data_IF_057330362667
#
_entry.id   IF_057330362667
#
_cell.length_a   1.000
_cell.length_b   1.000
_cell.length_c   1.000
_cell.angle_alpha   90.00
_cell.angle_beta   90.00
_cell.angle_gamma   90.00
#
_symmetry.space_group_name_H-M   'P 1'
#
loop_
_entity.id
_entity.type
_entity.pdbx_description
1 polymer ?
#
# COMPACT_ATOMS: atom_id res chain seq x y z
N UNK A 1 0.51 -10.75 13.56
CA UNK A 1 -0.78 -10.15 12.23
C UNK A 1 -1.58 -11.36 11.79
N UNK A 2 -2.69 -11.86 11.74
CA UNK A 2 -3.34 -13.24 11.08
C UNK A 2 -2.69 -13.72 9.69
N UNK A 3 -3.16 -12.75 8.67
CA UNK A 3 -2.79 -12.95 7.35
C UNK A 3 -0.82 -12.39 7.06
N UNK A 4 -0.28 -11.95 7.95
CA UNK A 4 1.07 -11.61 7.84
C UNK A 4 1.39 -10.13 7.66
N UNK A 5 0.85 -9.36 7.54
CA UNK A 5 1.00 -7.78 7.45
C UNK A 5 -0.16 -7.01 7.64
N UNK A 6 -0.03 -5.81 7.94
CA UNK A 6 -1.12 -4.35 8.35
C UNK A 6 -2.17 -4.81 7.45
N UNK A 7 -2.07 -5.35 6.40
CA UNK A 7 -3.35 -5.26 5.31
C UNK A 7 -4.46 -5.62 5.20
N UNK A 8 -4.54 -6.60 6.77
CA UNK A 8 -6.01 -7.26 7.59
C UNK A 8 -6.81 -6.47 8.07
N UNK A 9 -6.49 -5.25 8.33
CA UNK A 9 -6.79 -3.70 9.28
C UNK A 9 -7.81 -3.23 7.94
N UNK A 10 -7.16 -3.07 6.74
CA UNK A 10 -8.12 -2.62 5.97
C UNK A 10 -8.89 -2.78 5.47
N UNK A 11 -8.37 -4.74 5.21
CA UNK A 11 -9.50 -5.37 4.53
C UNK A 11 -11.19 -5.88 5.00
N UNK A 12 -10.52 -5.99 6.38
CA UNK A 12 -11.54 -6.11 7.35
C UNK A 12 -12.51 -4.88 7.49
N UNK A 13 -12.03 -3.32 7.42
CA UNK A 13 -12.81 -2.59 7.57
C UNK A 13 -13.98 -2.53 6.07
N UNK A 14 -12.93 -2.63 4.79
CA UNK A 14 -14.01 -2.64 3.42
C UNK A 14 -14.86 -3.51 3.66
N UNK A 15 -14.60 -4.98 4.31
CA UNK A 15 -15.02 -5.83 3.49
C UNK A 15 -16.36 -5.72 4.36
N UNK A 16 -16.62 -5.17 5.57
CA UNK A 16 -17.87 -5.15 6.10
C UNK A 16 -18.80 -3.89 5.70
N UNK A 17 -17.86 -2.82 5.20
CA UNK A 17 -18.75 -1.88 4.06
C UNK A 17 -19.47 -2.23 2.82
N UNK A 18 -18.80 -3.70 2.44
CA UNK A 18 -19.56 -3.63 1.27
C UNK A 18 -20.02 -4.75 1.03
N UNK A 19 -20.15 -5.79 2.58
CA UNK A 19 -21.20 -6.18 2.82
C UNK A 19 -22.80 -5.76 3.58
N UNK A 20 -22.30 -4.54 4.12
CA UNK A 20 -23.50 -3.63 4.23
C UNK A 20 -23.90 -3.02 3.26
N UNK A 21 -23.31 -2.43 2.34
CA UNK A 21 -23.66 -1.80 0.54
C UNK A 21 -24.54 -2.81 0.03
N UNK A 22 -24.94 -4.39 0.55
CA UNK A 22 -25.26 -4.96 -0.02
C UNK A 22 -24.52 -5.66 -1.76
N UNK A 23 -22.83 -5.41 -1.69
CA UNK A 23 -21.82 -6.31 -2.28
C UNK A 23 -21.60 -7.55 -2.59
N UNK A 24 -22.07 -8.21 -2.98
CA UNK A 24 -21.48 -9.71 -3.50
C UNK A 24 -20.29 -10.05 -4.22
N UNK A 25 -19.93 -9.41 -4.60
CA UNK A 25 -18.26 -9.92 -5.67
C UNK A 25 -17.40 -8.58 -5.31
N UNK A 26 -16.13 -9.00 -4.62
CA UNK A 26 -14.96 -8.54 -4.03
C UNK A 26 -13.90 -8.84 -5.24
N UNK A 27 -13.25 -7.49 -5.78
CA UNK A 27 -12.00 -7.17 -6.51
C UNK A 27 -11.23 -6.57 -5.70
N UNK A 28 -9.82 -7.20 -6.35
CA UNK A 28 -8.87 -6.37 -5.35
C UNK A 28 -7.52 -6.17 -6.79
N UNK A 29 -6.65 -5.61 -6.40
CA UNK A 29 -5.10 -5.62 -6.56
C UNK A 29 -4.22 -5.95 -5.69
N UNK A 30 -3.28 -6.64 -6.45
CA UNK A 30 -1.99 -7.04 -5.43
C UNK A 30 -0.46 -7.44 -6.47
N UNK A 31 0.49 -6.26 -5.85
CA UNK A 31 2.02 -6.92 -6.06
C UNK A 31 2.55 -8.19 -5.71
N UNK A 32 3.13 -7.80 -4.11
CA UNK A 32 4.05 -8.82 -2.94
C UNK A 32 3.14 -10.08 -2.57
N UNK A 33 1.73 -9.91 -2.83
CA UNK A 33 0.82 -10.92 -2.57
C UNK A 33 -0.50 -10.72 -1.18
N UNK A 34 0.62 -9.75 -0.30
CA UNK A 34 -0.27 -9.65 0.64
C UNK A 34 -1.44 -9.24 1.07
N UNK A 35 -2.06 -7.73 -0.17
CA UNK A 35 -3.34 -7.45 0.19
C UNK A 35 -4.11 -8.58 -0.32
N UNK A 36 -3.41 -9.16 -1.52
CA UNK A 36 -4.78 -10.33 -2.47
C UNK A 36 -5.29 -11.14 -1.11
N UNK A 37 -4.14 -12.14 -0.58
CA UNK A 37 -4.20 -12.92 0.52
C UNK A 37 -4.93 -12.61 1.68
N UNK A 38 -4.66 -11.27 2.42
CA UNK A 38 -5.58 -10.36 2.81
C UNK A 38 -6.84 -10.03 2.45
N UNK A 39 -7.96 -10.04 1.64
CA UNK A 39 -8.78 -9.50 0.52
C UNK A 39 -8.96 -11.11 0.48
N UNK A 40 -8.62 -11.98 -0.16
CA UNK A 40 -9.58 -13.58 -0.32
C UNK A 40 -9.56 -14.14 1.10
N UNK A 41 -9.21 -13.66 2.08
CA UNK A 41 -9.27 -14.33 3.65
C UNK A 41 -10.24 -13.60 4.17
N UNK A 42 -11.16 -12.52 4.27
CA UNK A 42 -12.29 -12.00 4.68
C UNK A 42 -13.08 -12.31 4.05
N UNK A 43 -13.00 -12.21 2.20
CA UNK A 43 -13.95 -12.99 1.51
C UNK A 43 -14.08 -14.08 1.85
N UNK A 44 -13.43 -15.30 2.06
CA UNK A 44 -13.95 -16.66 2.36
C UNK A 44 -14.40 -16.56 3.91
N UNK A 45 -14.02 -15.75 4.65
CA UNK A 45 -15.06 -15.71 5.81
C UNK A 45 -16.27 -15.11 5.83
N UNK A 46 -16.51 -14.32 4.84
CA UNK A 46 -17.96 -13.78 4.57
C UNK A 46 -18.57 -14.37 4.13
N UNK A 47 -17.98 -15.22 3.19
CA UNK A 47 -18.78 -16.33 1.96
C UNK A 47 -19.37 -15.41 0.76
N UNK A 48 -18.28 -14.04 0.22
CA UNK A 48 -18.22 -13.38 -0.94
C UNK A 48 -17.14 -13.90 -2.09
N UNK A 49 -17.57 -13.83 -3.03
CA UNK A 49 -16.77 -14.09 -4.65
C UNK A 49 -15.63 -13.37 -4.45
N UNK A 50 -14.16 -13.44 -4.52
CA UNK A 50 -13.35 -12.69 -4.68
C UNK A 50 -12.28 -13.15 -6.06
N UNK A 51 -12.12 -12.00 -6.34
CA UNK A 51 -11.06 -12.28 -8.03
C UNK A 51 -10.02 -10.66 -7.47
N UNK A 52 -9.32 -11.33 -7.54
CA UNK A 52 -7.77 -10.67 -7.09
C UNK A 52 -6.87 -10.42 -8.54
N UNK A 53 -6.55 -9.36 -8.97
CA UNK A 53 -5.75 -8.94 -10.18
C UNK A 53 -4.07 -8.66 -9.60
N UNK A 54 -3.55 -9.24 -10.53
CA UNK A 54 -1.96 -9.50 -9.66
C UNK A 54 -1.01 -9.31 -11.54
N UNK A 55 0.19 -8.81 -11.11
CA UNK A 55 0.83 -8.65 -12.29
C UNK A 55 1.49 -9.93 -12.77
N UNK A 56 1.57 -10.69 -14.19
CA UNK A 56 2.03 -11.88 -14.63
C UNK A 56 3.41 -12.16 -13.77
N UNK A 57 4.86 -10.61 -14.18
CA UNK A 57 5.92 -11.03 -13.36
C UNK A 57 5.52 -11.07 -12.29
N UNK A 58 4.69 -10.55 -10.91
CA UNK A 58 4.75 -10.89 -9.64
C UNK A 58 4.42 -12.29 -9.54
N UNK A 59 3.00 -12.55 -9.89
CA UNK A 59 2.71 -14.18 -10.13
C UNK A 59 3.77 -15.18 -9.82
N UNK A 60 4.65 -15.01 -11.03
CA UNK A 60 5.55 -16.00 -11.05
C UNK A 60 6.74 -15.55 -9.82
N UNK A 61 6.99 -14.31 -9.60
CA UNK A 61 8.01 -14.22 -7.70
C UNK A 61 7.48 -14.30 -6.94
N UNK A 62 6.49 -14.72 -6.92
CA UNK A 62 5.03 -14.49 -5.07
C UNK A 62 4.16 -15.67 -5.33
N UNK A 63 4.91 -16.81 -6.07
CA UNK A 63 3.82 -18.05 -6.15
C UNK A 63 3.19 -18.74 -4.85
N UNK A 64 4.22 -18.36 -3.57
CA UNK A 64 3.24 -18.62 -2.61
C UNK A 64 2.78 -18.09 -2.04
N UNK A 65 2.24 -16.63 -2.30
CA UNK A 65 0.96 -16.25 -2.10
C UNK A 65 0.03 -16.46 -3.30
N UNK A 66 0.43 -16.24 -4.70
CA UNK A 66 -1.29 -17.00 -4.79
C UNK A 66 -1.36 -18.01 -4.68
N UNK A 67 -0.85 -19.20 -4.60
CA UNK A 67 -1.12 -20.68 -3.88
C UNK A 67 -2.62 -20.47 -2.99
N UNK A 68 -1.68 -19.58 -1.71
CA UNK A 68 -2.55 -19.68 -0.46
C UNK A 68 -3.79 -18.31 -1.15
N UNK A 69 -3.86 -17.30 -1.87
CA UNK A 69 -5.12 -16.79 -2.53
C UNK A 69 -5.91 -17.64 -3.23
N UNK A 70 -6.00 -18.76 -4.18
CA UNK A 70 -6.02 -19.85 -4.75
C UNK A 70 -6.81 -21.27 -4.08
N UNK A 71 -6.24 -21.09 -2.69
CA UNK A 71 -7.13 -22.54 -1.38
C UNK A 71 -7.71 -21.94 -0.57
N UNK A 72 -7.99 -19.99 -0.38
CA UNK A 72 -8.81 -19.68 0.53
C UNK A 72 -10.16 -19.05 -0.76
N UNK A 73 -9.95 -19.82 -2.01
CA UNK A 73 -11.01 -19.94 -3.33
C UNK A 73 -11.20 -18.80 -3.69
N UNK A 74 -9.88 -17.34 -3.75
CA UNK A 74 -10.48 -16.56 -4.89
C UNK A 74 -9.82 -16.66 -6.21
N UNK A 75 -10.37 -16.25 -6.66
CA UNK A 75 -9.35 -16.20 -8.41
C UNK A 75 -8.56 -15.34 -9.08
N UNK A 76 -7.69 -15.78 -9.36
CA UNK A 76 -6.28 -14.64 -9.12
C UNK A 76 -6.37 -14.82 -10.74
N UNK A 77 -6.44 -13.08 -11.46
CA UNK A 77 -6.13 -12.86 -12.68
C UNK A 77 -4.97 -12.24 -13.07
N UNK A 78 -4.49 -12.74 -13.79
CA UNK A 78 -3.06 -11.88 -14.45
C UNK A 78 -3.05 -10.64 -15.09
N UNK A 79 -2.26 -9.40 -14.91
CA UNK A 79 -1.93 -8.61 -15.83
C UNK A 79 -1.16 -8.33 -16.34
N UNK A 80 -1.18 -8.70 -18.14
CA UNK A 80 -0.96 -9.01 -19.23
C UNK A 80 -0.39 -7.91 -19.81
N UNK A 81 -0.65 -6.68 -20.07
CA UNK A 81 -0.74 -5.15 -20.12
C UNK A 81 0.86 -5.21 -19.86
N UNK A 82 1.31 -3.48 -20.21
CA UNK A 82 2.35 -2.41 -19.92
C UNK A 82 3.41 -3.61 -19.08
N UNK A 83 4.12 -3.28 -17.27
CA UNK A 83 4.92 -3.63 -16.89
C UNK A 83 4.47 -4.84 -16.30
N UNK A 84 3.33 -4.91 -16.35
CA UNK A 84 3.23 -6.49 -15.75
C UNK A 84 3.36 -6.94 -14.24
N UNK A 85 2.75 -5.74 -13.73
CA UNK A 85 3.05 -5.42 -12.32
C UNK A 85 1.87 -4.52 -11.22
N UNK A 86 2.30 -4.43 -10.11
CA UNK A 86 1.37 -4.10 -9.48
C UNK A 86 0.47 -2.52 -10.05
N UNK A 87 0.85 -1.97 -10.77
CA UNK A 87 0.26 -0.54 -11.68
C UNK A 87 -0.67 -0.79 -12.75
N UNK A 88 -0.24 -2.43 -13.33
CA UNK A 88 -0.81 -3.01 -14.46
C UNK A 88 -2.46 -3.64 -13.52
N UNK A 89 -2.21 -4.47 -12.65
CA UNK A 89 -2.73 -4.73 -11.50
C UNK A 89 -4.04 -3.78 -11.54
N UNK A 90 -3.67 -2.63 -10.82
CA UNK A 90 -4.64 -1.51 -10.63
C UNK A 90 -5.44 -1.11 -11.85
N UNK A 91 -5.31 -1.05 -12.69
CA UNK A 91 -5.64 -1.10 -14.09
C UNK A 91 -6.61 -1.43 -14.33
N UNK A 92 -6.24 -2.90 -14.41
CA UNK A 92 -7.41 -4.09 -14.47
C UNK A 92 -8.28 -4.21 -13.85
N UNK A 93 -7.95 -3.96 -12.10
CA UNK A 93 -9.26 -4.12 -11.03
C UNK A 93 -9.97 -2.53 -11.60
N UNK A 94 -9.46 -1.75 -11.66
CA UNK A 94 -10.13 -0.56 -12.03
C UNK A 94 -11.01 -0.61 -13.39
N UNK A 95 -10.86 -1.16 -14.33
CA UNK A 95 -11.36 -1.45 -15.53
C UNK A 95 -12.40 -2.17 -15.14
N UNK A 96 -12.74 -3.82 -14.71
CA UNK A 96 -13.35 -4.47 -13.88
C UNK A 96 -14.40 -3.65 -12.70
N UNK A 97 -14.18 -2.59 -12.48
CA UNK A 97 -14.63 -1.89 -11.21
C UNK A 97 -15.92 -1.11 -12.35
N UNK A 98 -15.18 -0.64 -13.22
CA UNK A 98 -16.09 0.29 -14.45
C UNK A 98 -17.24 -0.56 -14.92
N UNK A 99 -17.03 -1.80 -15.29
CA UNK A 99 -17.74 -2.58 -15.80
C UNK A 99 -18.53 -3.59 -15.28
N UNK A 100 -18.18 -3.54 -13.90
CA UNK A 100 -19.26 -4.58 -12.86
C UNK A 100 -19.40 -3.64 -11.68
N UNK A 101 -20.41 -2.34 -11.69
CA UNK A 101 -20.35 -1.59 -10.84
C UNK A 101 -21.79 -2.13 -9.93
N UNK A 102 -22.43 -2.91 -9.91
CA UNK A 102 -23.46 -2.70 -9.33
C UNK A 102 -23.92 -3.65 -8.33
N UNK A 103 -23.34 -4.66 -8.77
CA UNK A 103 -22.48 -5.97 -7.17
C UNK A 103 -21.70 -6.25 -7.20
N UNK A 104 -20.38 -5.58 -7.71
CA UNK A 104 -18.70 -5.23 -7.41
C UNK A 104 -18.37 -3.47 -5.96
N UNK A 105 -17.95 -4.51 -5.41
CA UNK A 105 -16.55 -4.00 -4.49
C UNK A 105 -15.83 -4.00 -4.94
N UNK A 106 -14.42 -2.75 -4.85
CA UNK A 106 -13.47 -2.53 -4.66
C UNK A 106 -12.61 -2.40 -3.82
N UNK A 107 -11.76 -3.56 -2.87
CA UNK A 107 -10.96 -3.10 -1.83
C UNK A 107 -9.69 -2.70 -2.53
N UNK A 108 -9.64 -1.52 -2.90
CA UNK A 108 -8.07 -0.86 -2.66
C UNK A 108 -6.96 -1.28 -1.87
N UNK A 109 -6.33 -1.34 -2.02
CA UNK A 109 -5.02 -1.87 -1.03
C UNK A 109 -4.09 -0.87 -0.12
N UNK A 110 -4.23 0.29 -0.56
CA UNK A 110 -3.59 1.43 0.22
C UNK A 110 -4.05 2.80 0.13
N UNK A 111 -3.45 3.64 0.76
CA UNK A 111 -4.05 4.98 0.79
C UNK A 111 -3.93 6.06 -0.57
N UNK A 112 -4.22 5.36 -1.70
CA UNK A 112 -3.94 5.86 -2.80
C UNK A 112 -5.61 5.77 -3.87
N UNK A 113 -5.75 6.30 -5.04
CA UNK A 113 -7.07 6.53 -5.88
C UNK A 113 -8.03 7.45 -5.17
N UNK A 114 -9.27 7.30 -5.91
CA UNK A 114 -9.71 8.59 -5.83
C UNK A 114 -10.53 8.85 -4.33
N UNK A 115 -10.95 9.63 -3.75
CA UNK A 115 -11.81 10.03 -2.80
C UNK A 115 -13.10 9.13 -2.69
N UNK A 116 -13.37 8.25 -1.74
CA UNK A 116 -13.00 8.25 -0.71
C UNK A 116 -11.34 7.51 0.14
N UNK A 117 -11.43 6.25 -0.87
CA UNK A 117 -10.10 5.49 -0.65
C UNK A 117 -9.29 5.77 0.28
N UNK A 118 -8.25 6.93 -0.07
CA UNK A 118 -7.29 7.62 0.68
C UNK A 118 -7.49 7.84 1.89
N UNK A 119 -8.80 8.68 2.42
CA UNK A 119 -9.26 8.92 4.19
C UNK A 119 -9.69 7.21 4.57
N UNK A 120 -10.72 6.83 3.70
CA UNK A 120 -10.94 5.48 4.28
C UNK A 120 -9.96 4.51 4.84
N UNK A 121 -9.05 4.01 3.95
CA UNK A 121 -8.03 3.31 4.31
C UNK A 121 -7.30 4.21 5.52
N UNK A 122 -6.82 4.92 5.51
CA UNK A 122 -6.35 6.11 6.46
C UNK A 122 -7.05 5.43 8.01
N UNK A 123 -8.05 6.01 8.32
CA UNK A 123 -9.25 5.67 8.86
C UNK A 123 -8.54 3.85 9.67
N UNK A 124 -8.83 3.17 8.42
CA UNK A 124 -8.83 1.59 8.89
C UNK A 124 -7.46 1.03 9.54
N UNK A 125 -6.45 1.62 9.00
CA UNK A 125 -4.72 1.74 9.92
C UNK A 125 -4.84 2.56 10.78
N UNK A 126 -5.59 3.40 11.00
CA UNK A 126 -5.09 4.13 12.76
C UNK A 126 -5.42 3.40 13.45
N UNK A 127 -5.42 2.89 13.91
CA UNK A 127 -5.56 1.34 15.11
C UNK A 127 -3.76 1.17 15.25
N UNK A 128 -3.32 0.87 14.44
CA UNK A 128 -1.72 0.86 14.52
C UNK A 128 -1.09 2.12 15.67
N UNK A 129 -1.46 3.40 15.18
CA UNK A 129 -1.17 4.29 16.01
C UNK A 129 -1.86 4.25 17.81
N UNK A 130 -3.41 3.99 17.20
CA UNK A 130 -4.29 3.94 18.53
C UNK A 130 -3.02 3.23 19.77
N UNK A 131 -2.72 2.31 19.04
CA UNK A 131 -1.99 0.99 19.81
C UNK A 131 -0.78 1.33 20.06
N UNK A 132 0.12 2.02 19.42
CA UNK A 132 1.51 2.72 19.77
C UNK A 132 0.86 3.50 20.99
N UNK A 133 -0.06 4.57 20.46
CA UNK A 133 -0.43 5.48 22.14
C UNK A 133 -0.05 5.13 23.17
N UNK A 134 -0.95 4.02 23.28
CA UNK A 134 -1.67 3.11 24.16
C UNK A 134 -0.26 2.34 25.01
N UNK A 135 0.54 1.93 24.31
CA UNK A 135 1.90 0.98 24.33
C UNK A 135 2.98 1.62 25.00
N UNK A 136 2.80 3.03 24.65
CA UNK A 136 4.10 3.95 25.00
C UNK A 136 3.95 4.52 26.49
N UNK A 137 2.25 4.87 26.54
CA UNK A 137 1.93 5.39 28.06
C UNK A 137 2.42 3.93 28.89
N UNK A 138 1.46 3.00 28.98
CA UNK A 138 2.19 1.84 29.52
C UNK A 138 3.70 1.60 29.87
N UNK A 139 4.52 1.52 28.83
CA UNK A 139 5.96 1.29 28.75
C UNK A 139 6.87 2.51 29.29
N UNK A 140 6.58 3.58 28.74
CA UNK A 140 7.53 4.79 28.78
C UNK A 140 7.00 6.25 29.78
N UNK A 141 5.20 6.25 30.05
CA UNK A 141 4.87 6.80 30.37
C UNK A 141 4.51 7.86 29.86
N UNK A 142 4.52 7.96 28.69
CA UNK A 142 4.19 8.85 27.76
C UNK A 142 3.64 8.78 26.13
N UNK A 143 2.90 9.13 26.26
CA UNK A 143 2.04 8.56 24.56
C UNK A 143 2.42 9.17 23.19
N UNK A 144 3.06 10.22 23.53
CA UNK A 144 4.24 10.63 21.69
C UNK A 144 5.63 9.98 21.63
N UNK A 145 5.76 9.35 20.76
CA UNK A 145 7.44 9.30 21.00
C UNK A 145 7.85 10.35 20.16
N UNK A 146 9.58 10.24 20.52
CA UNK A 146 10.26 11.68 19.66
C UNK A 146 10.28 11.32 18.28
N UNK A 147 10.27 10.40 17.35
CA UNK A 147 10.45 10.06 16.33
C UNK A 147 9.38 8.51 15.62
N UNK A 148 8.94 8.79 15.03
CA UNK A 148 7.66 7.85 14.11
C UNK A 148 8.40 7.36 12.47
N UNK A 149 8.25 5.98 12.68
CA UNK A 149 9.07 6.04 11.21
C UNK A 149 8.38 4.48 10.34
N UNK A 150 8.09 4.42 8.88
CA UNK A 150 7.49 3.87 8.28
C UNK A 150 8.00 3.64 7.08
N UNK A 151 7.57 2.62 6.21
CA UNK A 151 7.90 2.58 4.71
C UNK A 151 6.65 2.93 3.72
N UNK A 152 6.83 3.98 2.85
CA UNK A 152 6.16 4.24 2.01
C UNK A 152 6.37 4.06 0.62
N UNK A 153 5.75 2.95 0.35
CA UNK A 153 4.72 2.61 -1.58
C UNK A 153 3.73 3.43 -1.33
N UNK A 154 2.68 2.79 -1.67
CA UNK A 154 1.24 3.32 -1.45
C UNK A 154 1.37 4.12 -0.02
N UNK A 155 1.94 3.74 1.22
CA UNK A 155 1.60 4.45 2.13
C UNK A 155 0.60 4.05 3.32
N UNK A 156 0.26 2.72 2.78
CA UNK A 156 -0.82 2.88 4.16
C UNK A 156 -0.57 2.51 5.46
N UNK A 157 0.55 1.64 5.64
CA UNK A 157 1.00 1.35 6.70
C UNK A 157 1.72 2.41 7.63
N UNK A 158 2.46 3.37 6.99
CA UNK A 158 2.87 4.86 7.50
C UNK A 158 1.44 5.81 7.44
N UNK A 159 0.32 5.67 6.67
CA UNK A 159 -0.66 6.70 7.06
C UNK A 159 -1.33 6.07 8.67
N UNK A 160 -1.86 4.30 8.72
CA UNK A 160 -1.93 3.95 9.99
C UNK A 160 -1.17 4.18 10.94
N UNK A 161 0.28 4.35 10.74
CA UNK A 161 1.33 4.46 12.04
C UNK A 161 1.86 5.90 12.18
N UNK A 162 1.09 6.88 11.69
CA UNK A 162 1.29 8.03 11.69
C UNK A 162 -0.54 8.92 12.26
N UNK A 163 -1.30 8.31 12.02
CA UNK A 163 -2.49 9.26 12.01
C UNK A 163 -2.66 9.90 13.16
N UNK A 164 -2.82 9.19 14.38
CA UNK A 164 -2.82 10.12 15.79
C UNK A 164 -1.82 11.04 16.18
N UNK A 165 -0.74 11.15 15.37
CA UNK A 165 0.73 11.82 15.41
C UNK A 165 0.61 13.23 14.62
N UNK A 166 0.13 13.21 13.24
CA UNK A 166 -0.10 14.15 12.68
C UNK A 166 -0.01 15.80 12.69
N UNK A 167 -0.69 16.05 14.06
CA UNK A 167 -0.92 17.10 14.62
C UNK A 167 0.16 17.63 15.85
N UNK A 168 0.78 16.68 15.87
CA UNK A 168 2.03 16.29 17.01
C UNK A 168 2.91 16.92 16.85
N UNK A 169 3.03 18.53 17.11
CA UNK A 169 4.47 18.85 16.61
C UNK A 169 5.45 18.23 17.18
N UNK A 170 5.66 17.81 18.35
CA UNK A 170 7.15 17.72 18.46
C UNK A 170 6.87 16.25 18.24
N UNK A 171 6.29 15.19 17.71
CA UNK A 171 6.91 14.10 17.51
C UNK A 171 7.44 14.21 15.77
N UNK A 172 8.52 14.01 15.58
CA UNK A 172 9.04 13.62 14.66
C UNK A 172 8.99 12.55 12.59
N UNK A 173 8.24 12.59 12.22
CA UNK A 173 7.70 11.45 11.31
C UNK A 173 8.67 11.30 10.35
N UNK A 174 9.33 10.52 10.30
CA UNK A 174 10.10 9.96 8.87
C UNK A 174 9.32 8.95 7.85
N UNK A 175 9.14 9.06 6.76
CA UNK A 175 8.84 8.27 5.74
C UNK A 175 9.72 7.66 4.84
N UNK A 176 9.76 6.50 4.95
CA UNK A 176 11.27 5.86 4.37
C UNK A 176 10.51 5.37 2.56
N UNK A 177 11.59 5.59 1.91
CA UNK A 177 10.62 5.31 0.01
C UNK A 177 11.65 4.54 -0.14
N UNK A 178 11.69 3.74 -1.31
CA UNK A 178 12.41 2.43 -1.48
C UNK A 178 13.54 3.23 -2.62
N UNK A 179 14.67 3.61 -2.38
CA UNK A 179 15.57 3.88 -3.89
C UNK A 179 15.58 3.15 -4.58
N UNK A 180 15.60 2.01 -4.78
CA UNK A 180 16.18 0.30 -5.59
C UNK A 180 17.77 0.50 -5.90
N UNK A 181 17.99 0.77 -7.02
CA UNK A 181 19.58 0.82 -7.51
C UNK A 181 20.27 1.95 -6.93
N UNK A 182 19.66 2.80 -6.35
CA UNK A 182 19.76 4.34 -6.44
C UNK A 182 19.02 5.42 -6.48
N UNK A 183 18.45 6.36 -5.93
CA UNK A 183 18.00 7.40 -6.92
C UNK A 183 17.91 7.74 -8.35
N UNK A 184 19.03 8.36 -8.60
CA UNK A 184 19.42 8.39 -9.61
C UNK A 184 19.87 7.63 -10.76
N UNK A 185 19.48 6.28 -10.62
CA UNK A 185 20.03 5.23 -10.96
C UNK A 185 19.29 4.65 -12.65
N UNK A 186 18.07 5.31 -12.28
CA UNK A 186 16.88 5.06 -13.60
C UNK A 186 16.25 3.80 -13.12
N UNK A 187 16.32 3.01 -11.99
CA UNK A 187 15.70 1.91 -11.58
C UNK A 187 15.35 2.37 -9.84
N UNK A 188 14.64 2.94 -9.48
CA UNK A 188 14.26 3.57 -8.35
C UNK A 188 12.53 3.94 -8.03
N UNK A 189 12.17 3.68 -6.85
CA UNK A 189 10.54 3.86 -6.50
C UNK A 189 10.67 5.38 -5.16
N UNK A 190 11.61 6.28 -5.43
CA UNK A 190 11.91 7.54 -4.81
C UNK A 190 10.86 8.36 -4.89
N UNK A 191 9.47 8.77 -4.98
CA UNK A 191 8.77 9.28 -5.58
C UNK A 191 8.85 10.69 -4.42
N UNK A 192 9.71 10.96 -3.72
CA UNK A 192 9.44 12.19 -2.81
C UNK A 192 10.80 12.52 -3.46
N UNK A 193 11.76 12.17 -4.14
CA UNK A 193 12.76 12.52 -4.26
C UNK A 193 12.57 12.49 -6.27
N UNK A 194 12.05 12.29 -6.89
CA UNK A 194 12.03 11.77 -8.14
C UNK A 194 10.58 12.21 -8.56
N UNK A 195 9.65 12.60 -8.23
CA UNK A 195 8.47 12.52 -8.47
C UNK A 195 8.26 13.83 -8.56
N UNK A 196 6.76 14.53 -9.98
CA UNK A 196 6.39 15.58 -9.45
C UNK A 196 5.18 15.49 -9.15
N UNK A 197 4.37 16.72 -9.07
CA UNK A 197 2.42 16.17 -8.68
C UNK A 197 1.98 16.13 -10.56
N UNK A 198 0.94 15.24 -9.98
CA UNK A 198 0.17 14.71 -11.58
C UNK A 198 -0.89 14.03 -11.04
N UNK A 199 -1.66 13.23 -12.11
CA UNK A 199 -2.96 12.64 -11.88
C UNK A 199 -2.61 11.16 -12.47
N UNK A 200 -2.89 10.09 -11.13
CA UNK A 200 -2.82 8.78 -11.62
C UNK A 200 -3.92 8.07 -10.63
N UNK A 201 -4.58 6.94 -10.89
CA UNK A 201 -5.48 6.41 -10.96
C UNK A 201 -6.43 7.29 -10.46
N UNK A 202 -6.93 7.86 -10.49
CA UNK A 202 -8.10 8.90 -9.48
C UNK A 202 -7.83 9.63 -8.83
N UNK A 203 -6.53 9.77 -8.23
CA UNK A 203 -5.92 11.13 -7.54
C UNK A 203 -4.69 11.88 -8.00
N UNK A 204 -5.03 13.05 -7.49
CA UNK A 204 -4.04 13.98 -7.54
C UNK A 204 -3.18 13.84 -6.91
N UNK A 205 -1.73 13.51 -6.94
CA UNK A 205 -0.59 13.17 -6.18
C UNK A 205 0.95 13.43 -6.64
N UNK A 206 1.85 13.17 -5.66
CA UNK A 206 3.50 13.31 -6.42
C UNK A 206 3.54 11.54 -7.04
N UNK A 207 3.93 11.52 -8.14
CA UNK A 207 4.32 10.46 -9.05
C UNK A 207 5.48 11.00 -9.90
N UNK A 208 6.21 10.02 -10.04
CA UNK A 208 7.36 9.38 -11.39
C UNK A 208 6.64 9.25 -12.33
N UNK A 209 7.05 9.87 -13.62
CA UNK A 209 6.72 10.56 -14.69
C UNK A 209 7.85 11.60 -15.70
N UNK A 210 7.81 10.84 -16.73
CA UNK A 210 8.28 11.89 -17.69
C UNK A 210 8.14 13.39 -18.24
N UNK A 211 8.68 14.28 -19.15
CA UNK A 211 8.59 15.64 -19.01
C UNK A 211 7.11 15.73 -20.06
N UNK A 212 6.54 14.86 -20.60
CA UNK A 212 5.55 14.70 -21.41
C UNK A 212 4.04 14.20 -20.29
N UNK A 213 4.50 13.73 -19.42
CA UNK A 213 3.50 12.77 -18.15
C UNK A 213 3.31 11.62 -18.52
N UNK A 214 4.15 10.75 -19.21
CA UNK A 214 3.46 9.36 -18.79
C UNK A 214 4.41 9.17 -17.65
N UNK A 215 3.56 8.32 -17.18
CA UNK A 215 4.22 7.10 -15.37
C UNK A 215 5.34 6.53 -15.70
N UNK A 216 6.15 6.90 -15.25
CA UNK A 216 7.81 6.11 -14.99
C UNK A 216 7.49 4.69 -14.52
N UNK A 217 8.08 4.25 -14.87
CA UNK A 217 8.02 2.39 -14.32
C UNK A 217 8.83 2.46 -12.64
N UNK A 218 8.45 2.29 -11.74
CA UNK A 218 9.06 2.04 -10.75
C UNK A 218 9.93 1.05 -10.58
N UNK A 219 10.66 0.82 -9.64
CA UNK A 219 11.90 0.10 -9.32
C UNK A 219 12.19 -0.65 -8.15
N UNK A 220 11.91 -1.84 -7.44
CA UNK A 220 12.24 -2.23 -6.01
C UNK A 220 12.33 -3.64 -5.51
N UNK A 221 13.40 -4.06 -5.47
CA UNK A 221 13.57 -5.43 -4.86
C UNK A 221 12.33 -5.58 -3.92
N UNK A 222 11.57 -4.99 -3.59
CA UNK A 222 10.46 -5.40 -2.47
C UNK A 222 9.42 -4.72 -3.68
N UNK A 223 8.41 -5.77 -3.65
CA UNK A 223 7.46 -6.13 -4.62
C UNK A 223 5.92 -4.65 -3.70
N UNK A 224 6.33 -4.80 -2.55
CA UNK A 224 5.34 -4.02 -1.55
C UNK A 224 5.54 -2.44 -1.52
N UNK A 225 6.92 -1.79 -2.06
CA UNK A 225 7.20 -0.27 -2.71
C UNK A 225 7.48 -0.13 -3.76
N UNK A 226 7.03 -0.99 -4.75
CA UNK A 226 7.13 -0.63 -6.08
C UNK A 226 5.86 -0.09 -6.86
N UNK A 227 5.85 1.13 -6.26
CA UNK A 227 4.87 1.88 -7.06
C UNK A 227 5.28 2.84 -7.54
N UNK A 228 5.03 3.56 -8.73
CA UNK A 228 5.13 5.05 -8.95
C UNK A 228 5.20 6.30 -8.46
N UNK A 229 3.71 6.32 -7.25
CA UNK A 229 3.17 7.37 -6.94
C UNK A 229 3.58 6.66 -5.30
N UNK A 230 2.71 7.85 -4.70
CA UNK A 230 2.19 8.10 -3.09
C UNK A 230 0.47 8.48 -3.16
N UNK A 231 0.55 7.77 -1.99
CA UNK A 231 -0.94 8.66 -1.30
C UNK A 231 -0.63 9.79 -1.10
N UNK A 232 -2.28 10.61 -1.14
CA UNK A 232 -2.11 11.99 -1.50
C UNK A 232 -1.83 12.68 -0.08
N UNK A 233 -2.19 12.09 1.05
CA UNK A 233 -1.74 12.14 2.00
C UNK A 233 -0.24 12.51 2.53
N UNK A 234 0.54 11.34 1.88
CA UNK A 234 1.95 11.77 2.32
C UNK A 234 2.20 12.54 1.47
N UNK A 235 1.99 12.88 0.15
CA UNK A 235 2.25 13.82 -1.04
C UNK A 235 2.32 15.21 -0.25
N UNK A 236 0.64 15.70 0.75
CA UNK A 236 1.08 16.56 1.45
C UNK A 236 1.51 16.89 2.83
N UNK A 237 2.29 15.96 3.45
CA UNK A 237 3.17 15.86 4.27
C UNK A 237 4.50 16.10 3.77
N UNK A 238 4.89 16.08 2.83
CA UNK A 238 6.33 16.22 2.09
C UNK A 238 5.94 17.49 1.46
N UNK A 239 5.42 18.49 1.27
CA UNK A 239 4.97 19.64 0.41
C UNK A 239 5.19 20.42 1.56
N UNK A 240 4.23 20.23 2.44
CA UNK A 240 4.20 21.13 4.23
C UNK A 240 5.38 20.76 4.49
N UNK A 241 6.19 19.71 4.68
CA UNK A 241 7.63 19.47 5.32
C UNK A 241 6.99 18.76 6.99
N UNK A 242 5.98 18.44 7.05
CA UNK A 242 5.34 18.10 7.90
C UNK A 242 5.98 16.59 8.31
N UNK A 243 6.52 15.68 7.38
CA UNK A 243 7.20 14.73 7.61
C UNK A 243 8.60 14.28 6.80
N UNK A 244 9.59 13.65 7.05
CA UNK A 244 10.80 14.02 6.47
C UNK A 244 11.01 12.86 5.41
N UNK A 245 11.07 12.71 4.27
CA UNK A 245 11.10 11.70 3.40
C UNK A 245 13.05 11.44 3.16
N UNK A 246 13.24 10.25 3.24
CA UNK A 246 14.60 9.37 3.00
C UNK A 246 14.55 8.41 2.53
N UNK A 247 15.43 7.99 1.23
CA UNK A 247 15.29 6.85 0.85
C UNK A 247 16.43 5.89 1.18
N UNK A 248 16.01 4.43 0.66
CA UNK A 248 16.87 3.58 1.31
C UNK A 248 16.53 2.45 -0.37
N UNK A 249 18.15 2.34 0.03
CA UNK A 249 18.52 1.24 -1.56
C UNK A 249 18.36 -0.34 -1.05
N UNK A 250 17.95 -1.02 -2.08
CA UNK A 250 17.48 -2.61 -2.13
C UNK A 250 19.09 -2.95 -1.21
N UNK A 251 20.07 -2.76 -1.43
CA UNK A 251 21.77 -3.22 -0.49
C UNK A 251 21.05 -3.10 0.87
N UNK A 252 20.94 -1.82 1.26
CA UNK A 252 20.87 -1.00 2.66
C UNK A 252 19.74 -1.75 3.03
N UNK A 253 18.36 -2.48 2.62
CA UNK A 253 17.12 -2.68 2.70
C UNK A 253 17.28 -4.75 3.28
N UNK A 254 18.49 -5.37 2.10
CA UNK A 254 18.81 -6.16 2.50
C UNK A 254 19.58 -6.30 3.65
N UNK A 255 20.62 -5.34 3.82
CA UNK A 255 21.54 -5.57 4.49
C UNK A 255 21.29 -5.64 6.43
N UNK A 256 20.15 -4.58 6.28
CA UNK A 256 19.46 -4.58 7.70
C UNK A 256 18.61 -5.67 8.13
N UNK A 257 17.75 -6.22 6.89
CA UNK A 257 16.85 -7.76 6.65
C UNK A 257 17.82 -8.93 7.40
N UNK A 258 19.33 -9.15 6.95
CA UNK A 258 19.82 -9.86 7.42
C UNK A 258 20.10 -9.92 8.32
N UNK A 259 20.70 -8.65 9.18
CA UNK A 259 21.24 -8.36 10.89
C UNK A 259 19.54 -8.87 11.56
N UNK A 260 18.52 -8.68 11.23
CA UNK A 260 17.37 -8.25 12.28
C UNK A 260 17.46 -10.07 12.20
N UNK A 261 17.58 -10.92 11.16
CA UNK A 261 17.26 -11.99 11.27
C UNK A 261 18.17 -12.70 12.30
N UNK A 262 19.28 -12.11 12.26
CA UNK A 262 20.63 -12.70 13.53
C UNK A 262 20.27 -13.13 14.90
N UNK A 263 19.66 -11.54 15.11
CA UNK A 263 18.98 -11.51 16.49
C UNK A 263 18.02 -11.83 17.04
#
# INVERSE_FOLDING_TARGET
CHTGAHKVNNTIGQILLAKRLGKTRIIAETGAGQHGVATATVCALMGLQCIVYMGEIDIKRQAPNVARMKMLGAEVRPATSGSKTLKDATNEAIRDWINNPTNTYYIIGSVVGPHPYPDMVARFQSVISQEIKTQLLEKEGQENPDYIIACVGGGSNAAGAFYHFLDEKEVNIIAVEAAGKGIYSGESAATSALGKIGIIHGSKTLLMQSPDGQITEPYSISAGLDYPGVGPMHAHLFETKRAQFISITDDQAMNWGIKMSQT
#
